data_IF_017663309997
#
_entry.id   IF_017663309997
#
_cell.length_a   1.000
_cell.length_b   1.000
_cell.length_c   1.000
_cell.angle_alpha   90.00
_cell.angle_beta   90.00
_cell.angle_gamma   90.00
#
_symmetry.space_group_name_H-M   'P 1'
#
loop_
_entity.id
_entity.type
_entity.pdbx_description
1 polymer ?
#
# COMPACT_ATOMS: atom_id res chain seq x y z
N UNK A 1 -34.51 32.80 -11.99
CA UNK A 1 -33.31 32.47 -13.04
C UNK A 1 -32.13 33.84 -13.12
N UNK A 2 -31.24 33.68 -12.58
CA UNK A 2 -29.98 34.87 -12.21
C UNK A 2 -28.88 33.48 -12.21
N UNK A 3 -28.57 34.11 -13.96
CA UNK A 3 -27.02 34.29 -14.32
C UNK A 3 -25.94 34.76 -13.59
N UNK A 4 -25.00 34.94 -12.98
CA UNK A 4 -23.72 35.22 -12.60
C UNK A 4 -22.48 35.10 -13.01
N UNK A 5 -22.11 35.76 -14.32
CA UNK A 5 -20.93 35.44 -14.66
C UNK A 5 -19.99 36.14 -13.89
N UNK A 6 -18.81 35.46 -13.45
CA UNK A 6 -17.24 36.62 -13.60
C UNK A 6 -16.50 36.12 -14.27
N UNK A 7 -15.57 37.21 -14.19
CA UNK A 7 -14.66 37.39 -15.38
C UNK A 7 -13.07 36.25 -15.30
N UNK A 8 -12.84 35.80 -15.98
CA UNK A 8 -11.46 35.65 -16.87
C UNK A 8 -10.39 36.27 -16.14
N UNK A 9 -9.25 36.01 -15.10
CA UNK A 9 -7.93 36.56 -14.71
C UNK A 9 -7.36 35.94 -15.33
N UNK A 10 -6.30 36.29 -16.46
CA UNK A 10 -5.41 36.03 -17.11
C UNK A 10 -4.24 36.27 -15.86
N UNK A 11 -2.70 35.63 -15.54
CA UNK A 11 -1.58 35.67 -15.23
C UNK A 11 -0.59 35.07 -15.15
N UNK A 12 0.42 34.65 -16.13
CA UNK A 12 1.71 35.27 -16.36
C UNK A 12 2.47 34.55 -16.05
N UNK A 13 3.19 33.66 -16.95
CA UNK A 13 4.48 33.38 -16.72
C UNK A 13 5.36 33.74 -15.86
N UNK A 14 6.25 32.39 -15.27
CA UNK A 14 7.41 32.86 -14.91
C UNK A 14 8.14 31.14 -15.67
N UNK A 15 8.91 31.12 -16.50
CA UNK A 15 10.48 30.64 -16.80
C UNK A 15 11.32 31.02 -16.15
N UNK A 16 11.86 30.24 -15.00
CA UNK A 16 12.98 30.19 -14.49
C UNK A 16 14.03 29.19 -15.03
N UNK A 17 15.03 29.17 -16.03
CA UNK A 17 16.13 28.39 -16.24
C UNK A 17 17.35 28.62 -14.90
N UNK A 18 17.31 27.66 -14.36
CA UNK A 18 18.32 27.29 -13.83
C UNK A 18 19.16 25.78 -14.68
N UNK A 19 19.86 26.33 -15.35
CA UNK A 19 21.13 25.37 -16.09
C UNK A 19 22.29 25.08 -15.38
N UNK A 20 22.57 24.64 -14.15
CA UNK A 20 23.60 24.37 -13.43
C UNK A 20 24.14 22.89 -13.90
N UNK A 21 25.19 22.72 -14.87
CA UNK A 21 25.86 21.76 -14.82
C UNK A 21 27.18 21.98 -14.61
N UNK A 22 27.40 21.78 -13.38
CA UNK A 22 28.58 22.10 -12.79
C UNK A 22 29.44 20.78 -13.48
N UNK A 23 30.79 20.62 -12.95
CA UNK A 23 31.46 18.91 -13.52
C UNK A 23 31.57 18.70 -12.24
N UNK A 24 30.89 17.33 -12.11
CA UNK A 24 31.46 16.10 -11.36
C UNK A 24 32.70 15.61 -11.14
N UNK A 25 32.61 16.17 -9.04
CA UNK A 25 33.69 15.75 -8.89
C UNK A 25 34.02 14.04 -8.69
N UNK A 26 34.99 13.08 -9.50
CA UNK A 26 35.16 12.28 -9.11
C UNK A 26 35.15 11.64 -7.38
N UNK A 27 34.18 10.46 -8.12
CA UNK A 27 34.16 9.61 -6.39
C UNK A 27 35.01 8.69 -5.97
N UNK A 28 35.61 9.19 -4.56
CA UNK A 28 36.89 8.42 -4.11
C UNK A 28 36.63 6.60 -4.17
N UNK A 29 37.60 6.27 -4.65
CA UNK A 29 37.61 4.69 -4.87
C UNK A 29 36.97 4.03 -3.27
N UNK A 30 36.35 2.89 -3.60
CA UNK A 30 36.02 2.59 -2.56
C UNK A 30 37.17 1.08 -1.62
N UNK A 31 37.71 1.63 -0.61
CA UNK A 31 39.07 0.62 -0.19
C UNK A 31 38.45 -1.05 0.01
N UNK A 32 38.75 -1.63 -0.99
CA UNK A 32 38.59 -3.57 -0.93
C UNK A 32 38.94 -3.64 0.31
N UNK A 33 38.54 -4.03 1.33
CA UNK A 33 38.83 -4.72 2.47
C UNK A 33 39.83 -6.04 2.25
N UNK A 34 40.26 -6.38 2.96
CA UNK A 34 41.71 -7.42 2.54
C UNK A 34 40.41 -9.03 2.38
N UNK A 35 40.51 -9.90 1.76
CA UNK A 35 40.36 -11.23 2.04
C UNK A 35 41.17 -11.83 3.14
N UNK A 36 40.48 -12.04 4.24
CA UNK A 36 41.15 -12.98 5.31
C UNK A 36 40.72 -14.34 4.78
N UNK A 37 41.65 -15.06 4.66
CA UNK A 37 41.73 -16.77 4.63
C UNK A 37 41.43 -17.01 5.69
N UNK A 38 40.18 -18.08 5.22
CA UNK A 38 40.06 -19.83 5.84
C UNK A 38 40.70 -20.27 7.16
N UNK A 39 39.89 -21.26 7.96
CA UNK A 39 40.04 -22.46 7.97
C UNK A 39 39.11 -23.43 7.71
N UNK A 40 39.21 -24.51 6.79
CA UNK A 40 38.18 -25.94 6.70
C UNK A 40 37.74 -26.32 7.59
N UNK A 41 36.65 -26.36 7.70
CA UNK A 41 35.54 -27.77 8.47
C UNK A 41 35.03 -28.65 8.38
N UNK A 42 35.09 -29.64 8.75
CA UNK A 42 34.66 -31.00 8.00
C UNK A 42 33.17 -30.97 7.80
N UNK A 43 32.72 -31.39 5.99
CA UNK A 43 31.70 -31.90 5.67
C UNK A 43 31.01 -32.83 6.85
N UNK A 44 29.65 -32.52 7.76
CA UNK A 44 28.66 -33.55 8.46
C UNK A 44 27.46 -33.42 7.74
N UNK A 45 27.28 -34.73 6.90
CA UNK A 45 26.16 -34.74 5.82
C UNK A 45 25.15 -35.28 7.53
N UNK A 46 24.07 -34.44 7.54
CA UNK A 46 22.58 -34.27 8.41
C UNK A 46 21.92 -34.71 7.37
N UNK A 47 21.25 -36.11 7.43
CA UNK A 47 19.90 -36.69 6.55
C UNK A 47 19.03 -36.14 7.29
N UNK A 48 17.69 -35.90 6.66
CA UNK A 48 16.29 -34.84 7.09
C UNK A 48 15.94 -36.22 7.82
N UNK A 49 15.62 -36.36 8.83
CA UNK A 49 14.65 -37.15 9.44
C UNK A 49 13.34 -36.83 9.37
N UNK A 50 12.42 -37.36 8.79
CA UNK A 50 11.39 -36.91 8.67
C UNK A 50 10.70 -36.89 10.47
N UNK A 51 9.74 -36.15 11.04
CA UNK A 51 8.79 -36.29 11.64
C UNK A 51 7.84 -35.17 11.60
N UNK A 52 6.60 -35.38 11.43
CA UNK A 52 5.38 -35.04 11.19
C UNK A 52 4.85 -35.05 13.04
N UNK A 53 3.71 -34.37 13.78
CA UNK A 53 2.67 -34.02 13.03
C UNK A 53 2.08 -32.48 13.12
N UNK A 54 1.03 -32.52 12.85
CA UNK A 54 -0.17 -31.32 12.50
C UNK A 54 -0.50 -31.15 14.04
N UNK A 55 -0.70 -29.65 14.13
CA UNK A 55 -1.75 -29.03 15.23
C UNK A 55 -2.31 -28.12 14.39
N UNK A 56 -3.59 -28.52 13.95
CA UNK A 56 -4.51 -27.50 13.63
C UNK A 56 -5.13 -26.54 14.92
N UNK A 57 -4.67 -25.20 14.74
CA UNK A 57 -5.41 -24.17 15.68
C UNK A 57 -7.11 -24.35 15.32
N UNK A 58 -7.73 -24.89 16.33
CA UNK A 58 -9.53 -25.10 15.86
C UNK A 58 -9.62 -23.70 16.57
N UNK A 59 -9.64 -22.54 15.85
CA UNK A 59 -10.04 -21.34 16.37
C UNK A 59 -11.56 -21.28 16.02
N UNK A 60 -12.53 -21.51 16.76
CA UNK A 60 -14.31 -21.58 15.98
C UNK A 60 -13.95 -19.87 15.81
N UNK A 61 -13.94 -19.32 14.81
CA UNK A 61 -14.18 -17.89 14.76
C UNK A 61 -15.46 -18.23 14.75
N UNK A 62 -16.62 -17.38 15.56
CA UNK A 62 -17.70 -17.13 15.69
C UNK A 62 -18.19 -16.08 14.17
N UNK A 63 -18.41 -16.55 13.31
CA UNK A 63 -19.05 -16.03 11.54
C UNK A 63 -20.11 -15.31 12.36
N UNK A 64 -20.66 -14.52 12.85
CA UNK A 64 -21.70 -13.58 12.70
C UNK A 64 -21.52 -12.79 10.94
N UNK A 65 -23.17 -13.68 10.69
CA UNK A 65 -23.24 -12.85 9.48
C UNK A 65 -23.03 -11.69 9.06
N UNK A 66 -22.43 -10.90 8.37
CA UNK A 66 -22.43 -9.76 8.04
C UNK A 66 -23.32 -9.66 7.29
N UNK A 67 -24.38 -8.34 7.61
CA UNK A 67 -25.46 -8.03 6.58
C UNK A 67 -25.96 -7.95 5.26
N UNK A 68 -26.42 -8.59 4.73
CA UNK A 68 -26.19 -9.06 3.78
C UNK A 68 -26.97 -7.27 2.75
N UNK A 69 -26.05 -6.39 2.23
CA UNK A 69 -26.53 -5.07 2.29
C UNK A 69 -27.12 -5.41 0.72
N UNK A 70 -27.84 -4.84 -0.03
CA UNK A 70 -28.33 -5.23 -1.61
C UNK A 70 -27.29 -4.16 -2.28
N UNK A 71 -26.45 -4.03 -3.25
CA UNK A 71 -25.52 -3.59 -4.02
C UNK A 71 -26.96 -1.96 -4.69
N UNK A 72 -25.99 -0.88 -4.45
CA UNK A 72 -26.65 -0.18 -4.78
C UNK A 72 -26.22 0.44 -6.26
N UNK A 73 -26.49 0.73 -6.86
CA UNK A 73 -25.59 1.59 -8.31
C UNK A 73 -24.82 2.21 -8.25
N UNK A 74 -23.75 1.47 -9.00
CA UNK A 74 -22.21 2.24 -9.11
C UNK A 74 -21.14 1.32 -8.58
N UNK A 75 -21.85 0.11 -7.53
CA UNK A 75 -21.07 -0.86 -6.56
C UNK A 75 -20.08 -1.88 -7.50
N UNK A 76 -20.82 -1.85 -8.74
CA UNK A 76 -19.71 -2.93 -9.21
C UNK A 76 -18.43 -1.99 -9.53
N UNK A 77 -18.63 -0.56 -10.26
CA UNK A 77 -17.07 -0.36 -10.27
C UNK A 77 -15.85 0.29 -9.55
N UNK A 78 -16.15 0.05 -7.65
CA UNK A 78 -15.65 -0.56 -7.10
C UNK A 78 -14.74 -2.04 -6.76
N UNK A 79 -15.60 -2.97 -7.53
CA UNK A 79 -15.63 -4.00 -7.15
C UNK A 79 -13.97 -4.40 -7.87
N UNK A 80 -13.43 -5.45 -7.10
CA UNK A 80 -12.02 -5.70 -7.53
C UNK A 80 -10.41 -5.25 -6.64
N UNK A 81 -9.92 -5.20 -7.47
CA UNK A 81 -8.23 -5.24 -6.78
C UNK A 81 -7.67 -4.14 -7.25
N UNK A 82 -7.29 -3.27 -6.08
CA UNK A 82 -6.77 -1.86 -6.56
C UNK A 82 -5.42 -1.81 -6.00
N UNK A 83 -4.78 -0.91 -6.88
CA UNK A 83 -3.30 -0.48 -5.68
C UNK A 83 -3.21 0.73 -5.56
N UNK A 84 -1.97 1.20 -4.99
CA UNK A 84 -1.60 2.92 -4.79
C UNK A 84 -0.19 1.95 -4.32
N UNK A 85 0.83 2.55 -5.17
CA UNK A 85 2.14 2.33 -4.88
C UNK A 85 3.02 3.19 -3.56
N UNK A 86 1.82 4.51 -3.44
CA UNK A 86 2.27 5.06 -2.47
C UNK A 86 1.74 6.24 -1.50
N UNK A 87 1.13 6.83 -0.60
CA UNK A 87 0.18 7.99 -0.15
C UNK A 87 0.66 8.70 1.37
N UNK A 88 1.22 9.78 1.17
CA UNK A 88 2.17 10.28 1.90
C UNK A 88 1.53 10.41 3.86
N UNK A 89 1.96 9.86 4.74
CA UNK A 89 3.30 9.23 4.64
C UNK A 89 3.87 8.17 4.04
N UNK A 90 2.60 7.04 3.63
CA UNK A 90 2.89 5.81 3.46
C UNK A 90 3.64 5.62 2.13
N UNK A 91 5.21 4.98 2.26
CA UNK A 91 5.99 4.65 1.12
C UNK A 91 6.29 3.78 0.79
N UNK A 92 4.91 2.56 0.78
CA UNK A 92 5.33 1.17 0.07
C UNK A 92 3.77 1.09 -0.19
N UNK A 93 3.77 -0.20 -1.25
CA UNK A 93 2.69 -0.21 -1.68
C UNK A 93 1.52 -0.83 -1.06
N UNK A 94 0.03 -0.66 -1.44
CA UNK A 94 -0.77 -0.94 -0.84
C UNK A 94 -1.75 -1.61 -1.28
N UNK A 95 -2.02 -2.71 -1.36
CA UNK A 95 -3.18 -3.39 -2.35
C UNK A 95 -4.42 -3.66 -1.56
N UNK A 96 -6.20 -3.24 -2.25
CA UNK A 96 -7.34 -3.17 -1.93
C UNK A 96 -7.75 -4.43 -2.90
N UNK A 97 -8.59 -4.96 -1.96
CA UNK A 97 -9.62 -5.90 -2.64
C UNK A 97 -11.02 -5.96 -2.30
N UNK A 98 -11.85 -4.97 -2.83
CA UNK A 98 -13.51 -5.12 -2.41
C UNK A 98 -14.55 -6.52 -3.32
N UNK A 99 -14.76 -6.78 -2.64
CA UNK A 99 -15.86 -8.07 -2.92
C UNK A 99 -17.05 -7.68 -2.98
N UNK A 100 -17.96 -8.60 -3.69
CA UNK A 100 -19.97 -8.11 -3.39
C UNK A 100 -19.78 -9.03 -2.08
N UNK A 101 -20.52 -7.69 -1.74
CA UNK A 101 -21.31 -8.31 -0.24
C UNK A 101 -20.96 -7.64 1.03
N UNK A 102 -19.90 -6.41 0.70
CA UNK A 102 -19.67 -5.53 1.35
C UNK A 102 -18.20 -5.88 1.93
N UNK A 103 -17.24 -6.85 1.97
CA UNK A 103 -16.28 -6.93 2.52
C UNK A 103 -15.03 -6.58 2.07
N UNK A 104 -13.56 -6.33 2.08
CA UNK A 104 -12.61 -5.97 1.76
C UNK A 104 -11.09 -6.97 1.96
N UNK A 105 -10.51 -6.83 1.46
CA UNK A 105 -8.90 -7.60 1.90
C UNK A 105 -8.33 -6.09 1.65
N UNK A 106 -6.66 -5.69 2.44
CA UNK A 106 -5.50 -5.31 1.85
C UNK A 106 -4.19 -5.96 2.85
N UNK A 107 -3.63 -5.20 1.50
CA UNK A 107 -1.84 -5.64 1.99
C UNK A 107 -1.17 -4.71 2.12
N UNK A 108 -0.93 -4.48 2.62
CA UNK A 108 0.24 -2.92 2.82
C UNK A 108 1.85 -3.95 2.98
N UNK A 109 2.61 -3.74 1.73
CA UNK A 109 3.58 -4.56 1.32
C UNK A 109 5.03 -3.24 2.01
N UNK A 110 4.94 -3.89 3.22
CA UNK A 110 6.48 -2.93 3.98
C UNK A 110 7.55 -2.86 4.03
N UNK A 111 8.35 -2.26 3.18
CA UNK A 111 9.79 -2.78 2.67
C UNK A 111 10.60 -1.64 3.45
N UNK A 112 11.42 -1.74 4.54
CA UNK A 112 11.92 -0.54 5.34
C UNK A 112 13.59 -0.89 4.43
N UNK A 113 13.91 -0.84 3.13
CA UNK A 113 14.61 -0.41 2.22
C UNK A 113 15.34 0.94 2.97
N UNK A 114 16.72 0.51 3.58
CA UNK A 114 17.97 1.80 3.69
C UNK A 114 17.82 2.49 2.13
N UNK A 115 17.86 3.47 2.11
CA UNK A 115 18.51 4.52 0.96
C UNK A 115 19.30 3.45 0.15
N UNK A 116 18.86 3.42 -1.34
CA UNK A 116 19.87 2.98 -2.25
C UNK A 116 19.59 1.88 -2.57
N UNK A 117 18.63 0.82 -2.26
CA UNK A 117 18.54 -0.84 -2.10
C UNK A 117 17.06 -0.56 -2.43
N UNK A 118 16.95 -1.84 -3.97
CA UNK A 118 15.71 -2.09 -3.63
C UNK A 118 15.71 -3.45 -2.71
N UNK A 119 14.41 -3.84 -2.09
CA UNK A 119 14.53 -5.12 -1.01
C UNK A 119 13.14 -6.02 -1.19
N UNK A 120 13.09 -7.33 -1.34
CA UNK A 120 12.18 -8.08 -0.84
C UNK A 120 11.57 -7.43 0.65
N UNK A 121 10.07 -7.41 0.28
CA UNK A 121 9.56 -6.72 1.51
C UNK A 121 9.60 -7.63 2.53
N UNK A 122 9.73 -7.15 3.28
CA UNK A 122 10.41 -7.00 4.87
C UNK A 122 8.83 -7.50 5.61
N UNK A 123 7.94 -7.60 4.96
CA UNK A 123 6.54 -7.73 5.79
C UNK A 123 5.49 -7.67 4.90
N UNK A 124 4.39 -8.22 4.62
CA UNK A 124 3.21 -7.99 4.40
C UNK A 124 1.97 -7.58 5.82
N UNK A 125 1.65 -6.37 6.02
CA UNK A 125 0.45 -6.44 6.74
C UNK A 125 -0.53 -6.46 6.30
N UNK A 126 -1.62 -7.93 6.84
CA UNK A 126 -3.13 -8.41 6.08
C UNK A 126 -3.92 -7.46 6.90
N UNK A 127 -5.10 -7.04 6.07
CA UNK A 127 -6.16 -6.45 6.86
C UNK A 127 -7.47 -6.51 6.13
N UNK A 128 -8.55 -7.36 7.16
CA UNK A 128 -9.72 -7.64 6.59
C UNK A 128 -10.71 -6.83 7.16
N UNK A 129 -12.12 -6.78 6.58
CA UNK A 129 -12.82 -5.89 6.95
C UNK A 129 -14.35 -5.84 6.45
N UNK A 130 -14.83 -4.75 6.57
CA UNK A 130 -16.37 -4.38 5.96
C UNK A 130 -16.19 -2.98 5.28
N UNK A 131 -16.59 -2.70 4.40
CA UNK A 131 -16.74 -1.62 3.61
C UNK A 131 -18.31 -1.40 3.22
N UNK A 132 -18.36 0.21 3.78
CA UNK A 132 -19.82 0.77 3.17
C UNK A 132 -19.39 2.11 2.27
N UNK A 133 -20.06 1.94 0.57
CA UNK A 133 -20.51 2.82 0.12
C UNK A 133 -21.46 3.98 0.46
N UNK A 134 -21.21 5.50 0.40
CA UNK A 134 -22.36 6.74 0.50
C UNK A 134 -21.66 7.66 -0.52
N UNK A 135 -22.26 7.80 -1.66
CA UNK A 135 -21.92 8.58 -3.04
C UNK A 135 -20.76 8.30 -3.39
N UNK A 136 -19.83 9.60 -3.25
CA UNK A 136 -18.71 9.27 -3.59
C UNK A 136 -17.39 9.03 -2.12
N UNK A 137 -18.26 8.28 -1.18
CA UNK A 137 -17.50 8.25 -0.47
C UNK A 137 -17.10 6.35 0.06
N UNK A 138 -16.07 5.53 0.50
CA UNK A 138 -16.39 4.53 1.25
C UNK A 138 -15.63 4.42 2.21
N UNK A 139 -16.14 3.94 3.60
CA UNK A 139 -15.95 3.98 4.77
C UNK A 139 -15.33 2.23 5.24
N UNK A 140 -14.35 2.07 5.69
CA UNK A 140 -13.53 1.10 5.95
C UNK A 140 -13.68 1.15 7.26
N UNK A 141 -14.45 -0.48 7.73
CA UNK A 141 -14.03 -1.46 9.39
C UNK A 141 -13.24 -2.22 9.29
N UNK A 142 -12.25 -1.99 9.75
CA UNK A 142 -11.11 -3.20 10.14
C UNK A 142 -11.57 -4.28 10.75
N UNK A 143 -11.83 -5.38 10.46
CA UNK A 143 -11.91 -6.17 11.93
C UNK A 143 -11.23 -7.16 11.95
N UNK A 144 -10.14 -7.40 10.97
CA UNK A 144 -8.92 -8.35 11.44
C UNK A 144 -7.50 -7.47 10.80
N UNK A 145 -6.25 -7.51 11.65
CA UNK A 145 -5.42 -7.26 11.22
C UNK A 145 -4.05 -7.63 12.03
N UNK A 146 -3.11 -8.33 10.88
CA UNK A 146 -1.72 -8.73 11.14
C UNK A 146 -1.12 -8.09 12.31
N UNK A 147 0.16 -8.05 12.77
CA UNK A 147 0.91 -7.27 13.35
C UNK A 147 2.21 -7.20 12.34
N UNK A 148 2.84 -5.93 11.69
CA UNK A 148 3.96 -5.95 11.43
C UNK A 148 4.49 -4.45 11.26
N UNK A 149 5.98 -4.50 11.43
CA UNK A 149 6.68 -3.79 11.87
C UNK A 149 6.81 -2.32 10.44
N UNK A 150 6.83 -1.22 10.81
CA UNK A 150 6.70 -0.38 10.16
C UNK A 150 5.10 0.20 9.20
N UNK A 151 4.21 -0.33 9.75
CA UNK A 151 2.79 -0.36 8.96
C UNK A 151 2.46 1.06 9.68
N UNK A 152 2.09 2.15 8.95
CA UNK A 152 1.40 3.65 8.57
C UNK A 152 -0.14 3.20 8.90
N UNK A 153 -0.86 3.85 9.65
CA UNK A 153 -1.99 3.78 10.00
C UNK A 153 -3.15 2.99 8.65
N UNK A 154 -3.90 2.70 8.89
CA UNK A 154 -5.25 2.14 7.51
C UNK A 154 -6.50 3.61 7.46
N UNK A 155 -6.25 3.64 6.68
CA UNK A 155 -7.63 4.64 6.20
C UNK A 155 -8.53 3.62 6.67
N UNK A 156 -9.53 4.76 6.86
CA UNK A 156 -11.26 4.53 7.45
C UNK A 156 -11.91 4.99 6.50
N UNK A 157 -11.21 6.01 5.15
CA UNK A 157 -12.13 6.71 4.44
C UNK A 157 -11.41 6.91 3.26
N UNK A 158 -12.06 6.29 1.89
CA UNK A 158 -11.92 6.55 0.48
C UNK A 158 -12.64 7.67 -0.06
N UNK A 159 -12.14 8.34 -0.74
CA UNK A 159 -12.83 8.72 -1.98
C UNK A 159 -13.11 8.45 -3.30
N UNK A 160 -13.76 8.47 -4.18
CA UNK A 160 -14.14 7.51 -5.38
C UNK A 160 -14.30 8.91 -6.41
N UNK A 161 -12.95 8.73 -7.84
CA UNK A 161 -13.61 9.23 -8.52
C UNK A 161 -14.45 9.06 -9.73
N UNK A 162 -14.58 10.43 -10.67
CA UNK A 162 -15.84 10.00 -11.99
C UNK A 162 -15.42 8.37 -12.44
N UNK A 163 -14.55 8.21 -12.00
CA UNK A 163 -14.10 6.10 -13.06
C UNK A 163 -14.26 5.60 -11.82
N UNK A 164 -15.20 5.40 -10.75
CA UNK A 164 -14.79 5.08 -9.27
C UNK A 164 -13.87 4.34 -8.89
N UNK A 165 -12.34 5.21 -9.12
CA UNK A 165 -11.48 4.70 -8.48
C UNK A 165 -11.36 4.91 -7.24
N UNK A 166 -10.90 4.27 -6.22
CA UNK A 166 -10.96 4.66 -4.83
C UNK A 166 -9.38 5.68 -4.80
N UNK A 167 -9.23 6.74 -3.93
CA UNK A 167 -8.07 7.33 -3.78
C UNK A 167 -8.48 7.30 -1.96
N UNK A 168 -6.59 7.39 -1.23
CA UNK A 168 -6.68 7.81 -0.34
C UNK A 168 -6.50 9.42 -0.35
N UNK A 169 -6.35 10.03 0.91
CA UNK A 169 -5.91 11.61 1.07
C UNK A 169 -4.69 11.66 1.64
N UNK A 170 -3.56 11.96 1.21
CA UNK A 170 -2.22 11.89 1.84
C UNK A 170 -2.78 12.99 2.80
N UNK A 171 -1.39 12.96 3.73
CA UNK A 171 -1.25 14.25 5.10
C UNK A 171 -0.87 15.59 4.36
N UNK A 172 -0.85 15.93 3.54
CA UNK A 172 -0.71 17.16 2.19
C UNK A 172 -2.04 17.42 1.57
N UNK A 173 -3.46 16.37 2.09
CA UNK A 173 -4.64 16.81 1.66
C UNK A 173 -4.69 16.34 -0.01
N UNK A 174 -3.19 15.76 -0.88
CA UNK A 174 -3.48 15.66 -1.74
C UNK A 174 -4.01 13.85 -1.95
N UNK A 175 -4.65 13.56 -3.37
CA UNK A 175 -5.51 12.49 -3.43
C UNK A 175 -4.28 11.87 -4.17
N UNK A 176 -4.31 10.80 -3.59
CA UNK A 176 -3.61 9.58 -3.50
C UNK A 176 -4.39 7.72 -4.37
N UNK A 177 -4.41 8.17 -6.06
CA UNK A 177 -5.03 7.18 -6.51
C UNK A 177 -4.86 5.97 -6.54
N UNK A 178 -5.97 4.63 -6.31
CA UNK A 178 -5.57 3.77 -6.88
C UNK A 178 -5.74 3.70 -8.02
N UNK A 179 -5.07 2.25 -8.69
CA UNK A 179 -5.20 1.49 -10.08
C UNK A 179 -5.43 0.26 -10.09
N UNK A 180 -6.15 -0.79 -11.08
CA UNK A 180 -6.23 -1.70 -11.45
C UNK A 180 -5.09 -2.47 -11.82
#
# INVERSE_FOLDING_TARGET
>A
MRTSTLPLVALLTWLAACTGNGPREPAPEPTRPASTVEPSGPSETQAPTASAPTQAPTGSASTTPAPTTTPGPGEDALLGTWRSAACAPRKYERVLSFAKGGSFAAEDRVSPCPPRVACIWSGIIHRKGAFKRSGDAVSLSVAEASQGPGGQPFPTTLTLDASGAPAETGADGKPCPYQR
#
